data_IF_160104437493
#
_entry.id   IF_160104437493
#
_cell.length_a   1.000
_cell.length_b   1.000
_cell.length_c   1.000
_cell.angle_alpha   90.00
_cell.angle_beta   90.00
_cell.angle_gamma   90.00
#
_symmetry.space_group_name_H-M   'P 1'
#
loop_
_entity.id
_entity.type
_entity.pdbx_description
1 polymer ?
#
# COMPACT_ATOMS: atom_id res chain seq x y z
N UNK A 1 -7.88 7.83 6.29
CA UNK A 1 -6.85 8.19 5.36
C UNK A 1 -5.52 9.04 5.75
N UNK A 2 -4.39 8.66 4.84
CA UNK A 2 -3.32 9.82 5.27
C UNK A 2 -2.72 10.26 3.85
N UNK A 3 -2.56 11.47 4.19
CA UNK A 3 -1.99 12.71 3.64
C UNK A 3 -0.43 12.56 3.88
N UNK A 4 0.49 11.80 3.66
CA UNK A 4 1.81 11.78 3.73
C UNK A 4 2.67 12.75 3.73
N UNK A 5 2.28 13.69 2.51
CA UNK A 5 3.59 15.15 1.95
C UNK A 5 2.70 16.14 2.71
N UNK A 6 1.78 16.19 3.38
CA UNK A 6 1.11 17.40 4.24
C UNK A 6 1.05 17.17 5.80
N UNK A 7 1.84 15.50 6.07
CA UNK A 7 1.96 15.28 7.43
C UNK A 7 0.70 14.97 8.13
N UNK A 8 -0.87 15.06 7.16
CA UNK A 8 -2.05 14.73 8.13
C UNK A 8 -2.66 13.74 7.98
N UNK A 9 -3.85 13.26 9.09
CA UNK A 9 -4.45 12.10 8.42
C UNK A 9 -6.38 12.59 8.64
N UNK A 10 -6.59 11.66 8.18
CA UNK A 10 -8.25 11.99 8.24
C UNK A 10 -8.97 10.47 8.80
N UNK A 11 -9.35 11.32 10.14
CA UNK A 11 -10.25 10.12 11.21
C UNK A 11 -11.44 10.34 10.93
N UNK A 12 -12.04 9.08 10.44
CA UNK A 12 -13.55 8.74 11.14
C UNK A 12 -14.25 9.48 12.26
N UNK A 13 -15.48 10.29 12.10
CA UNK A 13 -16.02 11.02 13.35
C UNK A 13 -15.12 12.53 14.01
N UNK A 14 -13.80 12.69 13.73
CA UNK A 14 -13.50 13.56 14.00
C UNK A 14 -13.65 14.62 13.37
N UNK A 15 -13.10 15.81 14.30
CA UNK A 15 -12.78 17.22 13.15
C UNK A 15 -13.79 16.79 11.97
N UNK A 16 -15.04 16.87 12.23
CA UNK A 16 -16.10 17.37 11.07
C UNK A 16 -16.45 18.49 10.56
N UNK A 17 -16.69 18.61 9.34
CA UNK A 17 -16.72 19.95 8.75
C UNK A 17 -17.86 19.85 8.06
N UNK A 18 -18.86 20.78 8.04
CA UNK A 18 -19.67 21.00 5.98
C UNK A 18 -19.18 21.35 5.63
N UNK A 19 -19.31 20.22 3.94
CA UNK A 19 -18.57 20.50 3.15
C UNK A 19 -20.30 20.62 1.70
N UNK A 20 -20.05 22.05 1.25
CA UNK A 20 -20.70 22.21 0.24
C UNK A 20 -20.51 21.75 -1.18
N UNK A 21 -21.03 21.22 -1.64
CA UNK A 21 -20.80 20.44 -3.02
C UNK A 21 -21.72 21.58 -4.22
N UNK A 22 -21.41 22.15 -5.16
CA UNK A 22 -21.85 22.96 -6.01
C UNK A 22 -23.03 21.89 -7.08
N UNK A 23 -23.93 22.38 -7.37
CA UNK A 23 -24.90 22.08 -8.35
C UNK A 23 -23.82 21.35 -9.41
N UNK A 24 -23.57 20.18 -10.14
CA UNK A 24 -22.93 19.84 -11.25
C UNK A 24 -23.71 20.24 -12.65
N UNK A 25 -24.98 19.89 -12.50
CA UNK A 25 -25.94 20.41 -13.53
C UNK A 25 -27.15 20.67 -13.04
N UNK A 26 -27.54 21.52 -14.39
CA UNK A 26 -28.87 22.72 -14.07
C UNK A 26 -29.69 21.73 -12.97
N UNK A 27 -30.24 20.40 -12.97
CA UNK A 27 -31.39 19.90 -12.45
C UNK A 27 -31.13 19.70 -11.16
N UNK A 28 -29.71 19.41 -10.85
CA UNK A 28 -29.36 18.92 -9.56
C UNK A 28 -28.99 20.19 -8.20
N UNK A 29 -30.08 19.79 -7.19
CA UNK A 29 -29.56 20.60 -6.38
C UNK A 29 -28.38 20.42 -5.51
N UNK A 30 -27.54 21.70 -5.21
CA UNK A 30 -26.54 21.67 -4.26
C UNK A 30 -26.32 20.52 -2.85
N UNK A 31 -25.47 19.86 -2.73
CA UNK A 31 -25.66 19.34 -1.49
C UNK A 31 -24.78 20.06 -0.08
N UNK A 32 -25.30 19.92 0.89
CA UNK A 32 -24.30 19.99 2.36
C UNK A 32 -24.63 18.61 2.91
N UNK A 33 -23.08 18.66 3.37
CA UNK A 33 -23.12 17.30 4.23
C UNK A 33 -21.74 17.10 4.96
N UNK A 34 -21.96 16.65 6.23
CA UNK A 34 -20.92 16.65 7.07
C UNK A 34 -19.61 15.58 6.03
N UNK A 35 -18.40 16.02 6.55
CA UNK A 35 -17.50 15.29 6.11
C UNK A 35 -16.05 15.44 7.05
N UNK A 36 -15.31 14.34 7.41
CA UNK A 36 -14.28 14.33 8.07
C UNK A 36 -13.31 15.10 7.60
N UNK A 37 -12.57 16.46 8.25
CA UNK A 37 -11.49 17.24 8.00
C UNK A 37 -10.42 16.24 8.41
N UNK A 38 -9.19 16.87 8.21
CA UNK A 38 -8.09 16.45 8.04
C UNK A 38 -7.34 17.19 9.29
N UNK A 39 -6.31 16.56 9.90
CA UNK A 39 -5.98 17.25 11.01
C UNK A 39 -4.23 16.90 11.31
N UNK A 40 -3.32 17.53 11.79
CA UNK A 40 -1.68 17.28 11.86
C UNK A 40 -1.81 16.29 12.26
N UNK A 41 -0.94 15.08 12.17
CA UNK A 41 -0.13 13.99 13.03
C UNK A 41 0.12 14.05 14.85
N UNK A 42 0.38 15.06 14.87
CA UNK A 42 1.30 15.26 15.99
C UNK A 42 -0.21 15.71 16.88
N UNK A 43 -1.55 15.49 16.85
CA UNK A 43 -2.75 15.66 17.45
C UNK A 43 -3.40 14.28 17.94
N UNK A 44 -2.53 13.23 16.94
CA UNK A 44 -3.50 11.84 17.20
C UNK A 44 -2.57 10.87 17.85
N UNK A 45 -2.70 10.14 18.56
CA UNK A 45 -1.81 8.98 18.97
C UNK A 45 -2.18 7.50 18.91
N UNK A 46 -1.49 6.77 18.76
CA UNK A 46 -2.35 5.03 18.46
C UNK A 46 -2.44 4.91 19.90
N UNK A 47 -3.68 4.08 19.76
CA UNK A 47 -4.17 3.45 20.60
C UNK A 47 -3.36 1.60 21.26
N UNK A 48 -3.27 1.60 22.22
CA UNK A 48 -2.24 0.31 22.42
C UNK A 48 -3.66 -0.87 23.03
N UNK A 49 -2.87 -1.64 22.03
CA UNK A 49 -4.38 -3.17 22.22
C UNK A 49 -4.77 -3.31 22.99
N UNK A 50 -3.51 -3.53 24.10
CA UNK A 50 -4.51 -4.17 25.44
C UNK A 50 -4.69 -3.24 26.35
N UNK A 51 -4.40 -2.10 26.38
CA UNK A 51 -4.48 -1.05 27.16
C UNK A 51 -6.01 0.05 27.28
N UNK A 52 -5.98 -0.30 25.87
CA UNK A 52 -7.09 0.67 25.20
C UNK A 52 -6.65 2.32 25.62
N UNK A 53 -5.81 3.03 25.67
CA UNK A 53 -5.41 3.85 26.30
C UNK A 53 -4.11 4.20 25.12
N UNK A 54 -4.24 5.90 25.03
CA UNK A 54 -3.29 6.41 24.20
C UNK A 54 -1.70 6.52 24.54
N UNK A 55 -1.02 5.71 23.77
CA UNK A 55 0.21 5.43 23.71
C UNK A 55 1.53 6.04 22.75
N UNK A 56 2.90 6.36 23.55
CA UNK A 56 3.40 6.66 22.35
C UNK A 56 4.59 5.31 22.27
N UNK A 57 5.10 5.34 21.10
CA UNK A 57 5.38 4.06 20.30
C UNK A 57 6.99 3.96 20.00
N UNK A 58 7.63 2.96 20.10
CA UNK A 58 9.43 2.92 19.65
C UNK A 58 9.28 2.24 18.48
N UNK A 59 10.18 1.82 17.42
CA UNK A 59 10.27 0.97 16.46
C UNK A 59 11.36 -0.17 17.11
N UNK A 60 11.34 -1.31 16.60
CA UNK A 60 12.24 -2.67 16.92
C UNK A 60 11.95 -3.06 15.44
N UNK A 61 12.73 -4.19 15.78
CA UNK A 61 12.93 -5.44 14.60
C UNK A 61 12.86 -6.70 15.22
N UNK A 62 11.63 -7.47 14.93
CA UNK A 62 11.51 -8.98 15.37
C UNK A 62 13.14 -10.13 14.88
N UNK A 63 13.31 -10.70 15.62
CA UNK A 63 13.86 -12.11 15.74
C UNK A 63 14.31 -12.52 13.59
N UNK A 64 12.76 -12.63 13.32
CA UNK A 64 13.04 -12.81 12.06
C UNK A 64 13.23 -10.92 10.52
N UNK A 65 13.98 -10.20 11.03
CA UNK A 65 13.97 -9.09 10.65
C UNK A 65 12.73 -8.32 10.44
N UNK A 66 11.59 -8.64 10.89
CA UNK A 66 10.30 -7.94 10.38
C UNK A 66 10.56 -6.55 11.41
N UNK A 67 10.01 -5.53 10.93
CA UNK A 67 10.21 -3.88 11.72
C UNK A 67 8.99 -3.71 12.26
N UNK A 68 8.74 -3.88 13.44
CA UNK A 68 7.73 -3.43 13.87
C UNK A 68 7.66 -2.35 14.72
N UNK A 69 6.44 -2.07 15.71
CA UNK A 69 5.81 -0.62 16.61
C UNK A 69 6.02 -1.73 17.54
N UNK A 70 6.40 -0.94 19.27
CA UNK A 70 6.10 -1.49 20.52
C UNK A 70 5.35 -0.29 21.24
N UNK A 71 4.62 -0.50 21.55
CA UNK A 71 3.61 0.62 22.78
C UNK A 71 4.73 1.14 24.01
N UNK A 72 4.97 1.89 24.22
CA UNK A 72 5.97 2.24 25.33
C UNK A 72 4.69 2.07 26.99
N UNK A 73 3.93 1.83 26.95
CA UNK A 73 3.07 1.69 27.91
C UNK A 73 2.98 0.39 28.32
N UNK A 74 2.55 -0.49 27.65
CA UNK A 74 2.53 -1.99 27.75
C UNK A 74 3.15 -3.00 27.39
N UNK A 75 4.57 -2.36 25.90
CA UNK A 75 5.19 -3.34 25.99
C UNK A 75 4.55 -4.12 24.69
N UNK A 76 3.36 -4.08 24.30
CA UNK A 76 2.43 -4.63 23.22
C UNK A 76 2.83 -4.43 21.88
N UNK A 77 2.96 -5.24 20.76
CA UNK A 77 3.36 -5.10 19.99
C UNK A 77 2.26 -4.69 18.83
N UNK A 78 2.27 -3.44 18.11
CA UNK A 78 0.99 -2.82 16.70
C UNK A 78 1.85 -3.16 15.67
N UNK A 79 0.86 -3.93 15.00
CA UNK A 79 1.54 -4.65 13.63
C UNK A 79 1.05 -3.71 12.48
N UNK A 80 1.34 -3.18 10.99
CA UNK A 80 1.09 -2.86 10.67
C UNK A 80 -0.15 -3.09 9.85
N UNK A 81 -1.29 -2.59 9.76
CA UNK A 81 -2.66 -3.09 9.01
C UNK A 81 -2.23 -3.07 7.87
N UNK A 82 -3.06 -4.04 7.31
CA UNK A 82 -3.12 -4.61 6.06
C UNK A 82 -3.81 -3.06 5.35
N UNK A 83 -3.10 -2.85 4.30
CA UNK A 83 -3.30 -2.37 3.41
C UNK A 83 -3.89 -2.63 1.89
N UNK A 84 -4.78 -2.55 1.60
CA UNK A 84 -5.64 -3.28 0.45
C UNK A 84 -5.65 -2.06 -0.98
N UNK A 85 -4.83 -1.74 -1.63
CA UNK A 85 -4.99 -0.90 -3.06
C UNK A 85 -6.65 -1.42 -3.56
N UNK A 86 -7.09 0.11 -4.11
CA UNK A 86 -8.00 -0.03 -5.24
C UNK A 86 -7.74 -0.05 -6.13
N UNK A 87 -7.13 -1.42 -6.68
CA UNK A 87 -6.98 -2.10 -7.57
C UNK A 87 -8.48 -2.19 -8.94
N UNK A 88 -8.63 -1.72 -9.68
CA UNK A 88 -10.10 -2.46 -10.23
C UNK A 88 -10.25 -3.56 -10.36
N UNK A 89 -11.58 -4.39 -9.41
CA UNK A 89 -12.00 -5.61 -8.98
C UNK A 89 -11.68 -6.50 -9.91
N UNK A 90 -11.89 -5.93 -11.32
CA UNK A 90 -12.37 -6.90 -12.47
C UNK A 90 -11.03 -6.35 -13.53
N UNK A 91 -10.64 -6.81 -13.47
CA UNK A 91 -9.06 -6.71 -14.53
C UNK A 91 -9.10 -7.90 -15.77
N UNK A 92 -9.55 -7.34 -16.88
CA UNK A 92 -9.99 -8.69 -17.94
C UNK A 92 -8.57 -8.70 -18.96
N UNK A 93 -7.69 -9.44 -18.43
CA UNK A 93 -6.61 -9.34 -19.63
C UNK A 93 -6.99 -9.40 -21.07
N UNK A 94 -6.61 -8.01 -21.39
CA UNK A 94 -6.50 -7.67 -22.82
C UNK A 94 -6.01 -8.36 -23.78
N UNK A 95 -5.85 -8.13 -25.26
CA UNK A 95 -5.90 -9.41 -26.50
C UNK A 95 -4.13 -9.24 -26.42
N UNK A 96 -3.18 -7.98 -25.41
CA UNK A 96 -2.17 -7.83 -25.73
C UNK A 96 -1.42 -8.11 -24.28
N UNK A 97 -2.25 -8.64 -23.04
CA UNK A 97 -1.90 -9.00 -21.97
C UNK A 97 -1.01 -10.56 -21.40
N UNK A 98 -0.23 -10.81 -21.57
CA UNK A 98 0.15 -12.17 -20.99
C UNK A 98 -0.27 -12.76 -19.96
N UNK A 99 -0.58 -14.00 -20.34
CA UNK A 99 -1.38 -15.06 -18.84
C UNK A 99 -0.09 -15.30 -17.71
N UNK A 100 -0.57 -15.33 -16.45
CA UNK A 100 0.18 -15.61 -15.53
C UNK A 100 0.85 -16.29 -15.45
N UNK A 101 0.62 -17.66 -16.04
CA UNK A 101 0.93 -19.03 -16.37
C UNK A 101 2.40 -18.62 -17.24
N UNK A 102 2.03 -17.93 -18.37
CA UNK A 102 3.52 -17.49 -19.11
C UNK A 102 4.42 -16.93 -18.75
N UNK A 103 4.55 -15.53 -17.59
CA UNK A 103 5.27 -14.95 -17.10
C UNK A 103 5.77 -15.50 -15.90
N UNK A 104 5.23 -16.51 -14.92
CA UNK A 104 5.94 -17.31 -14.05
C UNK A 104 6.50 -18.41 -14.59
N UNK A 105 6.71 -18.98 -15.89
CA UNK A 105 7.39 -19.58 -16.30
C UNK A 105 9.03 -19.51 -15.93
N UNK A 106 9.72 -20.17 -15.26
CA UNK A 106 10.94 -19.84 -15.50
C UNK A 106 11.47 -20.46 -16.50
N UNK A 107 11.95 -19.85 -17.54
CA UNK A 107 12.72 -20.14 -19.02
C UNK A 107 14.15 -20.05 -19.05
N UNK A 108 14.83 -19.02 -17.86
CA UNK A 108 16.02 -18.98 -17.79
C UNK A 108 16.78 -20.01 -17.28
N UNK A 109 17.44 -20.55 -18.52
CA UNK A 109 18.58 -21.73 -17.77
C UNK A 109 20.26 -21.39 -17.95
N UNK A 110 20.48 -21.13 -16.48
CA UNK A 110 22.40 -20.78 -16.38
C UNK A 110 23.03 -21.08 -16.89
N UNK A 111 23.84 -20.61 -17.76
CA UNK A 111 24.74 -21.45 -18.54
C UNK A 111 26.21 -21.97 -17.22
N UNK A 112 26.62 -23.36 -17.18
CA UNK A 112 27.48 -23.73 -16.34
C UNK A 112 28.45 -23.57 -16.68
N UNK A 113 29.27 -22.51 -17.20
CA UNK A 113 30.75 -22.44 -17.40
C UNK A 113 31.02 -20.82 -17.11
N UNK A 114 31.51 -20.64 -15.73
CA UNK A 114 32.09 -19.39 -15.24
C UNK A 114 33.03 -18.70 -16.00
N UNK A 115 32.71 -17.67 -17.24
CA UNK A 115 34.42 -17.72 -18.12
C UNK A 115 33.86 -16.10 -18.70
N UNK A 116 32.69 -16.33 -19.42
CA UNK A 116 32.33 -15.33 -19.84
C UNK A 116 30.73 -15.06 -20.40
N UNK A 117 30.02 -13.59 -19.96
CA UNK A 117 28.89 -13.40 -20.09
C UNK A 117 29.24 -13.32 -21.83
N UNK A 118 28.90 -14.50 -22.24
CA UNK A 118 28.93 -14.48 -24.26
C UNK A 118 27.82 -14.05 -24.43
N UNK A 119 27.37 -14.09 -26.02
CA UNK A 119 26.32 -13.27 -26.27
C UNK A 119 25.07 -14.57 -26.08
N UNK A 120 23.56 -14.10 -26.91
CA UNK A 120 22.77 -15.24 -26.67
C UNK A 120 22.99 -16.48 -27.02
N UNK A 121 22.87 -17.61 -26.38
CA UNK A 121 23.10 -18.54 -25.73
C UNK A 121 22.52 -19.17 -27.09
N UNK A 122 23.57 -20.30 -27.42
CA UNK A 122 23.42 -20.69 -28.82
C UNK A 122 21.57 -21.34 -29.11
N UNK A 123 21.65 -21.83 -28.51
CA UNK A 123 20.09 -22.44 -28.70
C UNK A 123 18.85 -20.89 -29.20
N UNK A 124 19.06 -19.68 -28.99
CA UNK A 124 18.48 -18.52 -29.50
C UNK A 124 19.74 -18.39 -31.06
N UNK A 125 20.40 -18.38 -31.17
CA UNK A 125 21.52 -18.54 -32.65
C UNK A 125 20.76 -19.14 -34.00
N UNK A 126 20.93 -20.51 -33.12
CA UNK A 126 20.22 -21.66 -34.19
C UNK A 126 18.60 -21.81 -34.40
N UNK A 127 18.18 -20.87 -33.57
CA UNK A 127 16.32 -21.25 -33.80
C UNK A 127 15.79 -19.75 -35.07
N UNK A 128 16.81 -19.26 -35.63
CA UNK A 128 16.68 -18.17 -36.62
C UNK A 128 17.14 -18.89 -37.99
N UNK A 129 17.86 -20.04 -38.51
CA UNK A 129 18.57 -20.56 -39.39
C UNK A 129 17.35 -21.60 -39.85
#
# INVERSE_FOLDING_TARGET
AVLREKKRVIVEGVNMRMKHLKQRYWESKGQSFMAPASMHYSNVNLVDPVTGEATRVKRAYLEDGTKVRIAKRSGAIIEKPEYKPSRPKNLIAGPKDTPSEDVLAVTYKPFTDFGSLGPLPDHVLNSLR
#
